data_IF_393367942614
#
_entry.id   IF_393367942614
#
_cell.length_a   1.000
_cell.length_b   1.000
_cell.length_c   1.000
_cell.angle_alpha   90.00
_cell.angle_beta   90.00
_cell.angle_gamma   90.00
#
_symmetry.space_group_name_H-M   'P 1'
#
loop_
_entity.id
_entity.type
_entity.pdbx_description
1 polymer ?
#
# COMPACT_ATOMS: atom_id res chain seq x y z
N UNK A 1 24.35 49.72 -12.84
CA UNK A 1 24.23 48.25 -13.50
C UNK A 1 23.04 47.23 -13.47
N UNK A 2 21.99 47.78 -14.29
CA UNK A 2 20.90 46.42 -13.70
C UNK A 2 21.07 45.62 -15.08
N UNK A 3 21.01 44.45 -13.96
CA UNK A 3 20.83 43.07 -14.87
C UNK A 3 19.06 42.48 -14.88
N UNK A 4 18.38 42.89 -15.98
CA UNK A 4 17.31 42.31 -15.98
C UNK A 4 17.50 40.72 -15.96
N UNK A 5 16.89 40.35 -14.79
CA UNK A 5 17.13 38.84 -15.21
C UNK A 5 15.62 38.30 -16.12
N UNK A 6 16.35 37.96 -17.15
CA UNK A 6 14.98 37.13 -17.75
C UNK A 6 14.18 36.23 -17.24
N UNK A 7 12.88 36.43 -17.75
CA UNK A 7 11.49 36.14 -17.10
C UNK A 7 11.49 34.61 -17.79
N UNK A 8 12.60 33.80 -18.11
CA UNK A 8 12.83 32.53 -18.66
C UNK A 8 12.91 31.73 -18.17
N UNK A 9 13.98 31.89 -16.93
CA UNK A 9 14.09 31.34 -16.36
C UNK A 9 13.63 30.70 -14.89
N UNK A 10 12.58 31.59 -14.53
CA UNK A 10 11.39 31.16 -13.44
C UNK A 10 10.46 30.14 -13.82
N UNK A 11 10.10 30.14 -15.84
CA UNK A 11 9.11 29.18 -16.04
C UNK A 11 9.10 27.69 -16.10
N UNK A 12 10.60 27.17 -16.48
CA UNK A 12 11.55 26.14 -16.59
C UNK A 12 11.54 25.42 -14.83
N UNK A 13 11.77 26.08 -13.96
CA UNK A 13 12.18 25.32 -13.05
C UNK A 13 10.52 25.10 -12.57
N UNK A 14 9.32 26.06 -12.84
CA UNK A 14 7.98 25.93 -12.24
C UNK A 14 7.75 24.64 -13.04
N UNK A 15 7.82 24.65 -14.41
CA UNK A 15 7.36 23.35 -15.46
C UNK A 15 8.08 22.22 -15.06
N UNK A 16 9.08 22.42 -14.88
CA UNK A 16 9.75 21.32 -14.49
C UNK A 16 9.78 20.45 -13.49
N UNK A 17 9.46 21.08 -11.70
CA UNK A 17 8.54 21.13 -10.84
C UNK A 17 7.40 20.52 -10.67
N UNK A 18 6.46 21.02 -12.08
CA UNK A 18 5.04 20.98 -11.93
C UNK A 18 5.03 19.38 -12.80
N UNK A 19 6.45 19.03 -13.67
CA UNK A 19 6.14 18.14 -14.29
C UNK A 19 6.75 17.05 -13.18
N UNK A 20 7.76 16.62 -12.68
CA UNK A 20 7.97 15.91 -11.57
C UNK A 20 7.14 15.68 -10.27
N UNK A 21 6.06 16.41 -10.11
CA UNK A 21 5.01 16.21 -9.33
C UNK A 21 3.80 15.73 -9.86
N UNK A 22 3.96 15.77 -11.65
CA UNK A 22 2.78 14.92 -12.05
C UNK A 22 3.66 13.41 -12.10
N UNK A 23 4.69 13.14 -11.82
CA UNK A 23 4.59 11.70 -12.15
C UNK A 23 4.47 10.92 -10.47
N UNK A 24 3.94 12.01 -9.83
CA UNK A 24 3.08 10.44 -8.40
C UNK A 24 2.11 10.37 -9.04
N UNK A 25 1.19 9.61 -9.70
CA UNK A 25 -0.15 9.12 -9.70
C UNK A 25 0.08 7.86 -9.25
N UNK A 26 0.57 7.40 -9.11
CA UNK A 26 0.58 5.91 -8.52
C UNK A 26 -0.27 5.70 -6.95
N UNK A 27 -0.60 4.84 -6.61
CA UNK A 27 -0.42 4.79 -4.88
C UNK A 27 -0.12 4.21 -4.43
N UNK A 28 0.66 4.08 -3.09
CA UNK A 28 2.19 3.46 -2.12
C UNK A 28 2.02 2.16 -2.98
N UNK A 29 3.36 1.27 -2.88
CA UNK A 29 3.12 0.01 -2.83
C UNK A 29 2.93 -0.94 -1.56
N UNK A 30 2.21 -0.25 -0.47
CA UNK A 30 1.50 -0.70 0.39
C UNK A 30 0.10 -0.12 0.44
N UNK A 31 -0.41 0.32 -0.57
CA UNK A 31 -2.01 0.54 -1.08
C UNK A 31 -2.25 -0.11 -2.10
N UNK A 32 -3.57 -0.29 -2.23
CA UNK A 32 -4.20 -0.92 -3.36
C UNK A 32 -4.82 -0.14 -4.47
N UNK A 33 -4.99 0.21 -5.47
CA UNK A 33 -5.16 1.22 -6.52
C UNK A 33 -6.78 0.97 -7.14
N UNK A 34 -7.69 1.50 -6.28
CA UNK A 34 -9.10 0.91 -6.82
C UNK A 34 -9.11 1.81 -7.84
N UNK A 35 -10.29 0.87 -9.02
CA UNK A 35 -10.90 1.31 -10.09
C UNK A 35 -11.17 2.97 -10.53
N UNK A 36 -11.86 3.57 -9.15
CA UNK A 36 -12.04 4.82 -8.88
C UNK A 36 -10.89 5.85 -9.30
N UNK A 37 -9.56 5.10 -9.15
CA UNK A 37 -8.25 6.22 -9.04
C UNK A 37 -7.99 6.06 -7.21
N UNK A 38 -8.87 5.99 -6.14
CA UNK A 38 -8.39 5.98 -4.79
C UNK A 38 -7.45 4.76 -4.36
N UNK A 39 -6.69 4.67 -3.54
CA UNK A 39 -6.24 4.12 -2.85
C UNK A 39 -6.69 4.01 -1.82
N UNK A 40 -6.28 2.63 -1.50
CA UNK A 40 -7.11 1.46 -0.16
C UNK A 40 -5.87 1.14 0.35
N UNK A 41 -5.48 0.79 1.55
CA UNK A 41 -4.85 -0.07 2.66
C UNK A 41 -4.30 -1.47 1.86
N UNK A 42 -3.53 -1.73 1.25
CA UNK A 42 -3.34 -3.49 0.81
C UNK A 42 -4.05 -4.34 2.08
N UNK A 43 -3.84 -4.55 2.97
CA UNK A 43 -4.78 -4.96 4.31
C UNK A 43 -6.23 -4.91 4.27
N UNK A 44 -6.66 -3.84 3.22
CA UNK A 44 -8.26 -3.71 2.99
C UNK A 44 -8.74 -4.28 1.56
N UNK A 45 -7.51 -4.39 1.31
CA UNK A 45 -8.52 -5.51 -0.13
C UNK A 45 -9.03 -6.97 0.33
N UNK A 46 -10.22 -7.20 0.12
CA UNK A 46 -10.70 -8.44 0.13
C UNK A 46 -10.98 -8.38 1.51
N UNK A 47 -11.39 -7.68 2.58
CA UNK A 47 -11.77 -7.61 4.04
C UNK A 47 -13.23 -7.77 4.10
N UNK A 48 -14.04 -7.90 2.78
CA UNK A 48 -15.68 -8.26 3.00
C UNK A 48 -16.30 -6.22 3.42
N UNK A 49 -15.22 -5.37 3.41
CA UNK A 49 -16.09 -3.92 3.10
C UNK A 49 -15.50 -3.36 1.95
N UNK A 50 -16.43 -2.10 1.76
CA UNK A 50 -15.89 -1.56 0.37
C UNK A 50 -15.44 -0.06 1.13
N UNK A 51 -13.96 -0.28 0.73
CA UNK A 51 -13.67 1.03 1.05
C UNK A 51 -13.20 1.54 0.04
N UNK A 52 -13.04 0.83 -1.20
CA UNK A 52 -12.81 1.93 -2.14
C UNK A 52 -14.41 2.64 -2.62
N UNK A 53 -15.22 2.63 -2.42
CA UNK A 53 -16.69 3.22 -2.58
C UNK A 53 -17.46 2.55 -3.60
N UNK A 54 -16.71 2.45 -4.95
CA UNK A 54 -17.09 1.72 -5.68
C UNK A 54 -16.57 0.13 -5.96
N UNK A 55 -16.74 -0.72 -4.44
CA UNK A 55 -16.44 -2.22 -4.08
C UNK A 55 -15.25 -2.84 -5.22
N UNK A 56 -14.57 -2.09 -5.96
CA UNK A 56 -13.10 -2.57 -6.86
C UNK A 56 -12.19 -3.24 -5.94
N UNK A 57 -12.04 -3.15 -4.71
CA UNK A 57 -11.54 -4.00 -3.74
C UNK A 57 -12.19 -5.45 -3.26
N UNK A 58 -13.72 -5.37 -3.24
CA UNK A 58 -14.39 -6.70 -3.39
C UNK A 58 -14.71 -7.49 -4.01
N UNK A 59 -14.09 -7.89 -4.88
CA UNK A 59 -14.75 -8.86 -6.09
C UNK A 59 -15.21 -9.61 -5.64
N UNK A 60 -16.64 -10.30 -6.28
CA UNK A 60 -17.12 -11.90 -6.16
C UNK A 60 -16.01 -12.78 -5.87
N UNK A 61 -14.60 -12.95 -6.33
CA UNK A 61 -13.84 -14.08 -5.75
C UNK A 61 -12.26 -13.52 -6.00
N UNK A 62 -12.63 -12.59 -4.46
CA UNK A 62 -11.62 -11.95 -4.30
C UNK A 62 -10.59 -13.02 -2.93
N UNK A 63 -9.40 -13.00 -3.12
CA UNK A 63 -8.63 -13.33 -1.96
C UNK A 63 -7.25 -12.84 -1.32
N UNK A 64 -7.29 -13.05 -0.26
CA UNK A 64 -5.86 -12.19 0.14
C UNK A 64 -4.38 -13.28 -0.37
N UNK A 65 -5.16 -14.35 -0.35
CA UNK A 65 -3.90 -15.52 -0.65
C UNK A 65 -2.83 -15.54 -1.76
N UNK A 66 -1.88 -15.97 -1.85
CA UNK A 66 -0.75 -16.02 -2.89
C UNK A 66 -0.48 -14.67 -3.43
N UNK A 67 -0.20 -13.53 -2.28
CA UNK A 67 -0.02 -12.48 -2.31
C UNK A 67 0.65 -11.97 -1.76
N UNK A 68 1.54 -10.72 -2.36
CA UNK A 68 2.71 -9.99 -1.53
C UNK A 68 2.20 -8.84 -0.90
N UNK A 69 2.30 -8.40 0.51
CA UNK A 69 2.07 -7.41 1.19
C UNK A 69 3.37 -6.44 1.32
N UNK A 70 3.29 -5.42 1.24
CA UNK A 70 4.19 -4.56 0.94
C UNK A 70 3.85 -3.63 2.78
N UNK A 71 5.07 -3.65 3.38
CA UNK A 71 4.40 -2.87 5.05
C UNK A 71 5.45 -1.79 4.72
N UNK A 72 4.80 -0.86 5.25
CA UNK A 72 5.66 0.23 5.78
C UNK A 72 6.03 0.31 7.23
N UNK A 73 7.14 1.15 7.71
CA UNK A 73 7.77 1.08 9.35
C UNK A 73 6.58 1.87 10.34
N UNK A 74 6.44 0.88 11.36
CA UNK A 74 5.75 1.39 12.74
C UNK A 74 3.97 1.54 12.39
N UNK A 75 4.05 0.39 11.55
CA UNK A 75 2.69 0.37 11.09
C UNK A 75 2.21 -1.17 11.51
N UNK A 76 0.98 -1.34 11.63
CA UNK A 76 -0.07 -2.67 12.09
C UNK A 76 -1.12 -2.93 10.79
N UNK A 77 -0.77 -3.78 10.37
CA UNK A 77 -1.89 -4.50 8.96
C UNK A 77 -2.45 -5.52 9.59
N UNK A 78 -3.87 -5.12 9.31
CA UNK A 78 -5.17 -6.31 10.05
C UNK A 78 -5.44 -7.45 8.76
N UNK A 79 -5.27 -8.83 8.47
CA UNK A 79 -5.59 -9.55 7.49
C UNK A 79 -6.52 -10.21 7.71
N UNK A 80 -7.89 -10.31 7.41
CA UNK A 80 -8.80 -11.45 7.51
C UNK A 80 -8.59 -12.00 6.55
N UNK A 81 -8.18 -13.63 6.78
CA UNK A 81 -8.16 -14.90 6.69
C UNK A 81 -9.71 -15.38 6.51
N UNK A 82 -10.64 -14.76 4.94
CA UNK A 82 -11.30 -15.84 5.11
C UNK A 82 -11.53 -16.93 4.18
N UNK A 83 -12.19 -18.05 4.56
CA UNK A 83 -11.92 -19.43 4.52
C UNK A 83 -12.95 -19.47 2.96
N UNK A 84 -11.50 -19.75 1.82
CA UNK A 84 -13.05 -19.69 0.58
C UNK A 84 -14.42 -20.75 0.15
N UNK A 85 -15.42 -20.10 0.19
CA UNK A 85 -16.30 -21.16 0.24
C UNK A 85 -16.20 -22.41 -0.72
N UNK A 86 -15.53 -22.18 -2.10
CA UNK A 86 -14.86 -23.63 -2.40
C UNK A 86 -14.13 -24.74 -1.34
N UNK A 87 -14.69 -25.22 -1.00
CA UNK A 87 -14.71 -26.56 0.17
C UNK A 87 -13.71 -27.30 -0.72
N UNK A 88 -12.75 -27.43 -1.46
CA UNK A 88 -11.69 -28.67 -1.59
C UNK A 88 -10.77 -27.85 -1.10
N UNK A 89 -10.52 -28.85 0.15
CA UNK A 89 -9.74 -28.93 0.84
C UNK A 89 -8.11 -29.90 0.35
N UNK A 90 -7.07 -29.92 0.64
CA UNK A 90 -6.69 -29.06 1.20
C UNK A 90 -6.40 -27.65 0.77
N UNK A 91 -7.10 -26.44 1.63
CA UNK A 91 -6.10 -24.96 0.81
C UNK A 91 -5.09 -24.44 1.70
N UNK A 92 -4.48 -24.11 0.90
CA UNK A 92 -3.16 -23.51 1.39
C UNK A 92 -2.92 -21.98 1.39
N UNK A 93 -3.13 -21.15 1.82
CA UNK A 93 -3.04 -19.77 2.04
C UNK A 93 -1.61 -19.68 2.29
N UNK A 94 -0.84 -19.03 1.18
CA UNK A 94 0.50 -18.66 1.54
C UNK A 94 0.80 -16.94 1.23
N UNK A 95 1.08 -16.31 2.34
CA UNK A 95 1.18 -14.82 2.41
C UNK A 95 2.48 -14.56 2.36
N UNK A 96 3.09 -13.63 1.42
CA UNK A 96 4.13 -13.02 1.49
C UNK A 96 4.53 -11.65 1.94
N UNK A 97 5.11 -10.92 3.30
CA UNK A 97 5.62 -9.95 3.66
C UNK A 97 6.82 -9.31 3.79
N UNK A 98 6.57 -8.18 3.10
CA UNK A 98 7.87 -7.22 2.66
C UNK A 98 7.88 -6.25 2.53
N UNK A 99 8.80 -5.74 3.71
CA UNK A 99 8.76 -4.18 4.64
C UNK A 99 10.37 -3.97 4.79
N UNK A 100 10.49 -2.79 4.79
CA UNK A 100 12.02 -2.21 5.18
C UNK A 100 12.22 -2.31 6.32
N UNK A 101 11.61 -3.16 7.30
CA UNK A 101 11.68 -3.31 8.98
C UNK A 101 12.68 -4.65 9.07
N UNK A 102 13.07 -4.84 10.13
CA UNK A 102 14.19 -5.81 10.63
C UNK A 102 13.65 -6.19 11.55
N UNK A 103 12.55 -6.88 12.18
CA UNK A 103 11.91 -7.58 13.05
C UNK A 103 10.16 -7.06 12.16
N UNK A 104 9.73 -8.56 11.96
CA UNK A 104 8.15 -8.52 11.98
C UNK A 104 7.48 -9.40 13.36
N UNK A 105 6.33 -8.42 13.98
CA UNK A 105 5.77 -9.49 15.10
C UNK A 105 4.28 -9.84 14.63
N UNK A 106 3.90 -10.49 14.36
CA UNK A 106 2.60 -11.49 14.63
C UNK A 106 2.21 -11.52 15.92
N UNK A 107 0.94 -10.94 15.93
CA UNK A 107 -0.04 -10.91 16.92
C UNK A 107 -1.42 -11.60 16.51
N UNK A 108 -1.56 -12.73 16.47
CA UNK A 108 -2.93 -13.25 15.55
C UNK A 108 -2.84 -13.34 14.54
N UNK A 109 -3.92 -11.94 13.74
CA UNK A 109 -4.27 -11.94 12.27
C UNK A 109 -3.72 -10.44 12.23
N UNK A 110 -2.94 -9.98 13.21
CA UNK A 110 -2.51 -8.69 13.27
C UNK A 110 -0.49 -8.33 12.57
N UNK A 111 -0.44 -8.37 11.43
CA UNK A 111 1.33 -8.30 11.69
C UNK A 111 1.81 -6.45 11.90
N UNK A 112 2.60 -6.27 13.00
CA UNK A 112 3.27 -5.09 12.91
C UNK A 112 4.64 -4.86 12.43
N UNK A 113 5.00 -4.30 11.87
CA UNK A 113 6.19 -3.88 11.12
C UNK A 113 6.67 -2.72 12.36
N UNK A 114 7.90 -3.31 12.71
CA UNK A 114 8.39 -2.02 13.54
C UNK A 114 9.73 -1.62 13.15
N UNK A 115 10.14 -0.62 13.08
CA UNK A 115 11.76 0.10 13.34
C UNK A 115 12.50 -0.49 14.51
N UNK A 116 13.97 -1.45 13.65
CA UNK A 116 14.53 -1.30 14.91
C UNK A 116 15.04 -0.75 15.99
N UNK A 117 13.89 -0.13 16.67
CA UNK A 117 14.52 0.55 18.42
C UNK A 117 14.70 -0.50 18.96
N UNK A 118 16.15 -0.97 18.98
CA UNK A 118 16.36 -2.33 20.37
C UNK A 118 15.88 -1.56 21.30
N UNK A 119 15.06 -2.37 21.64
CA UNK A 119 14.15 -2.59 23.30
C UNK A 119 15.36 -4.00 23.18
N UNK A 120 16.42 -3.39 24.25
CA UNK A 120 17.11 -4.58 25.07
C UNK A 120 16.75 -3.77 26.32
N UNK A 121 16.18 -5.06 26.93
CA UNK A 121 15.82 -4.91 28.47
C UNK A 121 17.10 -5.96 29.08
#
# INVERSE_FOLDING_TARGET
MSFSLSSSCHVLISTTLILLVVLSTGCRISEYGCRNHRCVRLDQYCNGRDDCGDKSDEPKHCTVCNRTFYGEVDNTYQIQLNKPREQKLPFLCHLTFTANGHVFRYVGNNITNRRCLSYVI
#
